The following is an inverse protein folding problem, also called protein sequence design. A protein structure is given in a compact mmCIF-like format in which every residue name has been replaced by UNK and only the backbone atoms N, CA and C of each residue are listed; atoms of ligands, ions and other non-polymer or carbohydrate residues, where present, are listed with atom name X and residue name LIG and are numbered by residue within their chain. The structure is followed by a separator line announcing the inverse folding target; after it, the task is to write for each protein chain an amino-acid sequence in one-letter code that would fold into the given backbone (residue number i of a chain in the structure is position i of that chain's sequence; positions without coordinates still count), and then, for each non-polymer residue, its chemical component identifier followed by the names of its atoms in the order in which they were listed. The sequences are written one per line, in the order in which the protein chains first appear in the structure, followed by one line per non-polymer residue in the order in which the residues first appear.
data_IF_177454437261
#
_entry.id   IF_177454437261
#
_cell.length_a   1.000
_cell.length_b   1.000
_cell.length_c   1.000
_cell.angle_alpha   90.00
_cell.angle_beta   90.00
_cell.angle_gamma   90.00
#
_symmetry.space_group_name_H-M   'P 1'
#
loop_
_entity.id
_entity.type
_entity.pdbx_description
1 polymer ?
#
# COMPACT_ATOMS: atom_id res chain seq x y z
N UNK A 1 -0.46 -0.63 32.89
CA UNK A 1 -2.10 -1.15 33.04
C UNK A 1 -2.59 -1.06 31.48
N UNK A 2 -3.10 -1.92 30.91
CA UNK A 2 -3.89 -1.97 29.39
C UNK A 2 -4.96 -0.80 29.35
N UNK A 3 -4.88 0.38 29.33
CA UNK A 3 -5.85 1.20 28.92
C UNK A 3 -6.85 1.04 27.95
N UNK A 4 -8.17 1.62 28.20
CA UNK A 4 -9.52 1.08 27.59
C UNK A 4 -9.13 1.31 26.02
N UNK A 5 -8.49 2.44 25.09
CA UNK A 5 -7.85 2.60 24.47
C UNK A 5 -7.59 1.41 23.11
N UNK A 6 -6.62 0.61 24.26
CA UNK A 6 -6.07 -0.81 23.42
C UNK A 6 -6.84 -1.51 23.30
N UNK A 7 -8.07 -2.33 23.68
CA UNK A 7 -8.80 -3.04 23.21
C UNK A 7 -10.38 -3.10 23.21
N UNK A 8 -10.90 -1.66 23.35
CA UNK A 8 -12.19 -1.36 23.10
C UNK A 8 -12.59 -0.79 22.12
N UNK A 9 -12.97 -1.49 20.93
CA UNK A 9 -13.19 -1.12 20.09
C UNK A 9 -14.99 -0.68 19.50
N UNK A 10 -15.90 -0.92 20.54
CA UNK A 10 -17.22 -1.01 20.34
C UNK A 10 -17.37 0.14 19.33
N UNK A 11 -18.60 -0.04 18.81
CA UNK A 11 -19.07 0.97 18.18
C UNK A 11 -19.27 2.84 18.66
N UNK A 12 -20.02 2.82 19.49
CA UNK A 12 -19.45 4.06 20.62
C UNK A 12 -17.99 4.54 20.36
N UNK A 13 -17.07 3.72 20.14
CA UNK A 13 -15.64 4.16 20.96
C UNK A 13 -15.08 4.72 18.85
N UNK A 14 -15.49 3.67 18.09
CA UNK A 14 -14.97 3.49 16.90
C UNK A 14 -16.16 3.45 15.36
N UNK A 15 -16.83 4.21 15.11
CA UNK A 15 -18.08 4.20 13.83
C UNK A 15 -17.53 3.15 13.18
N UNK A 16 -18.56 3.25 12.50
CA UNK A 16 -18.38 1.68 11.35
C UNK A 16 -17.63 2.66 10.40
N UNK A 17 -18.08 3.51 9.73
CA UNK A 17 -17.02 4.36 8.60
C UNK A 17 -15.23 4.25 8.71
N UNK A 18 -15.19 4.23 10.31
CA UNK A 18 -13.36 4.27 10.87
C UNK A 18 -13.41 2.43 11.00
N UNK A 19 -13.82 1.36 10.97
CA UNK A 19 -13.59 0.28 11.75
C UNK A 19 -12.42 -0.52 10.86
N UNK A 20 -12.50 -0.19 9.34
CA UNK A 20 -11.55 -0.64 8.44
C UNK A 20 -10.13 -0.14 8.93
N UNK A 21 -10.22 1.32 8.72
CA UNK A 21 -8.70 1.84 9.15
C UNK A 21 -8.04 1.40 10.30
N UNK A 22 -9.37 1.68 11.07
CA UNK A 22 -8.70 1.02 12.66
C UNK A 22 -8.00 0.22 12.44
N UNK A 23 -8.55 -1.40 12.12
CA UNK A 23 -8.66 -2.64 11.81
C UNK A 23 -6.63 -3.02 11.06
N UNK A 24 -6.58 -1.83 10.12
CA UNK A 24 -5.40 -1.75 9.62
C UNK A 24 -4.07 -1.52 10.57
N UNK A 25 -4.73 -0.11 10.37
CA UNK A 25 -3.95 0.85 11.74
C UNK A 25 -3.53 0.16 12.84
N UNK A 26 -4.38 -0.60 14.10
CA UNK A 26 -4.26 -1.26 15.06
C UNK A 26 -3.27 -2.74 14.81
N UNK A 27 -3.68 -3.26 13.57
CA UNK A 27 -2.76 -4.50 13.55
C UNK A 27 -1.37 -4.02 12.76
N UNK A 28 -0.93 -3.01 11.93
CA UNK A 28 -0.04 -2.67 11.61
C UNK A 28 1.00 -2.15 13.29
N UNK A 29 0.23 -1.69 13.51
CA UNK A 29 1.07 -1.26 15.34
C UNK A 29 1.56 -2.62 16.38
N UNK A 30 1.17 -4.16 15.62
CA UNK A 30 1.79 -5.13 16.18
C UNK A 30 2.77 -5.60 15.58
N UNK A 31 3.23 -4.94 13.96
CA UNK A 31 4.64 -5.51 13.56
C UNK A 31 5.61 -4.69 13.92
N UNK A 32 6.77 -5.77 14.19
CA UNK A 32 7.83 -5.09 14.70
C UNK A 32 8.17 -5.13 12.90
N UNK A 33 8.10 -5.50 11.88
CA UNK A 33 8.79 -4.76 10.94
C UNK A 33 7.92 -3.49 9.72
N UNK A 34 6.62 -3.07 10.25
CA UNK A 34 6.00 -1.76 10.19
C UNK A 34 6.45 -0.63 10.81
N UNK A 35 6.71 -1.07 12.52
CA UNK A 35 7.79 -0.19 13.36
C UNK A 35 8.80 0.10 12.77
N UNK A 36 9.36 -0.96 12.77
CA UNK A 36 11.05 -0.51 11.80
C UNK A 36 11.27 0.27 10.74
N UNK A 37 10.31 0.23 9.75
CA UNK A 37 10.21 1.22 8.63
C UNK A 37 9.82 2.29 9.01
N UNK A 38 9.19 2.59 10.16
CA UNK A 38 8.93 3.98 10.97
C UNK A 38 10.01 4.50 11.48
N UNK A 39 10.57 3.79 12.22
CA UNK A 39 12.32 4.21 12.73
C UNK A 39 13.10 4.56 11.40
N UNK A 40 13.67 3.63 10.75
CA UNK A 40 14.07 3.81 9.65
C UNK A 40 13.74 5.31 9.03
N UNK A 41 13.01 5.45 8.62
CA UNK A 41 11.91 6.39 7.91
C UNK A 41 13.11 7.59 9.09
N UNK A 42 12.45 8.10 10.43
CA UNK A 42 13.05 9.07 10.57
C UNK A 42 14.22 9.28 10.58
N UNK A 43 14.65 8.00 11.20
CA UNK A 43 16.54 8.69 10.76
C UNK A 43 16.88 9.03 9.45
N UNK A 44 16.22 8.82 8.31
CA UNK A 44 16.33 8.42 6.98
C UNK A 44 15.98 10.46 6.94
N UNK A 45 15.35 10.88 7.32
CA UNK A 45 13.98 12.20 6.71
C UNK A 45 14.68 13.39 7.90
N UNK A 46 15.23 13.23 9.42
CA UNK A 46 15.81 14.05 10.27
C UNK A 46 16.84 14.49 9.59
N UNK A 47 18.02 13.77 9.00
CA UNK A 47 18.88 15.25 8.31
C UNK A 47 18.93 15.87 7.19
N UNK A 48 17.68 15.45 6.23
CA UNK A 48 17.27 16.39 5.17
C UNK A 48 16.76 17.71 5.50
N UNK A 49 15.85 17.88 6.71
CA UNK A 49 15.67 18.83 7.19
C UNK A 49 16.73 19.49 8.34
N UNK A 50 17.98 19.08 8.57
CA UNK A 50 18.73 19.41 9.68
C UNK A 50 20.27 20.09 9.04
N UNK A 51 20.36 19.60 7.33
CA UNK A 51 21.43 19.40 7.07
C UNK A 51 21.09 20.38 5.70
N UNK A 52 20.32 19.77 4.86
CA UNK A 52 20.27 19.60 3.57
C UNK A 52 21.11 18.56 2.54
N UNK A 53 21.58 17.31 3.56
CA UNK A 53 21.95 16.45 2.52
C UNK A 53 21.40 15.67 2.36
N UNK A 54 21.42 15.03 1.11
CA UNK A 54 20.97 14.16 0.56
C UNK A 54 21.56 13.20 0.75
N UNK A 55 21.55 11.99 1.55
CA UNK A 55 22.36 10.70 1.37
C UNK A 55 21.63 9.75 0.97
N UNK A 56 23.10 10.08 -0.63
CA UNK A 56 22.67 8.43 -1.47
C UNK A 56 23.63 7.71 -0.92
N UNK A 57 22.53 6.66 -0.44
CA UNK A 57 23.09 5.56 0.55
C UNK A 57 22.87 4.33 0.32
N UNK A 58 23.50 3.23 0.08
CA UNK A 58 22.92 1.76 0.16
C UNK A 58 21.20 1.46 1.32
N UNK A 59 21.79 2.43 2.35
CA UNK A 59 20.44 2.33 3.12
C UNK A 59 18.44 3.07 2.63
N UNK A 60 19.35 3.50 1.28
CA UNK A 60 17.88 4.26 1.00
C UNK A 60 17.45 3.28 0.32
N UNK A 61 17.95 2.17 -0.48
CA UNK A 61 17.29 1.18 -1.79
C UNK A 61 16.99 0.34 -0.78
N UNK A 62 17.31 0.02 0.57
CA UNK A 62 17.05 -0.99 1.50
C UNK A 62 15.35 -0.68 2.04
N UNK A 63 14.78 1.25 2.59
CA UNK A 63 13.74 2.03 2.81
C UNK A 63 12.85 2.05 1.90
N UNK A 64 13.57 2.09 0.28
CA UNK A 64 12.43 2.10 -0.68
C UNK A 64 11.88 0.37 -1.01
N UNK A 65 12.92 -0.26 -1.12
CA UNK A 65 12.21 -1.82 -1.05
C UNK A 65 11.55 -2.29 0.16
N UNK A 66 11.54 -1.92 1.39
CA UNK A 66 10.49 -1.84 2.43
C UNK A 66 9.34 -1.20 1.95
N UNK A 67 9.18 0.22 2.06
CA UNK A 67 8.08 0.96 1.72
C UNK A 67 7.45 0.30 0.41
N UNK A 68 7.50 -0.26 -0.56
CA UNK A 68 7.82 -1.06 -1.64
C UNK A 68 6.47 -2.38 -0.92
N UNK A 69 7.32 -3.03 -0.36
CA UNK A 69 6.47 -3.85 0.14
C UNK A 69 5.40 -3.48 1.59
N UNK A 70 5.41 -2.59 2.21
CA UNK A 70 4.34 -1.74 2.64
C UNK A 70 3.14 -1.51 1.87
N UNK A 71 3.33 -0.82 0.34
CA UNK A 71 2.48 0.12 -0.62
C UNK A 71 1.69 -1.47 -1.21
N UNK A 72 2.26 -2.63 -1.33
CA UNK A 72 2.03 -3.66 -1.67
C UNK A 72 0.58 -4.58 -1.58
N UNK A 73 0.08 -3.84 -0.09
CA UNK A 73 -1.65 -3.80 0.14
C UNK A 73 -2.75 -2.90 -0.26
N UNK A 74 -1.83 -2.35 -1.56
CA UNK A 74 -2.85 -1.15 -1.84
C UNK A 74 -3.16 -0.25 -1.19
N UNK A 75 -4.58 0.56 -1.46
CA UNK A 75 -4.61 1.73 -0.75
C UNK A 75 -4.98 1.67 0.97
N UNK A 76 -5.26 0.67 1.34
CA UNK A 76 -5.26 0.23 2.85
C UNK A 76 -3.86 0.14 3.68
N UNK A 77 -2.23 0.62 2.84
CA UNK A 77 -1.01 0.74 3.51
C UNK A 77 -1.23 2.35 3.33
N UNK A 78 -2.00 3.25 2.99
CA UNK A 78 -2.05 4.74 3.44
C UNK A 78 -2.61 5.04 4.70
N UNK A 79 -3.49 4.35 5.23
CA UNK A 79 -3.90 4.42 6.40
C UNK A 79 -2.70 4.61 7.72
N UNK A 80 -1.61 4.23 7.39
CA UNK A 80 0.13 4.20 8.15
C UNK A 80 0.77 5.16 7.71
N UNK A 81 1.39 4.84 6.33
CA UNK A 81 2.36 5.14 5.34
C UNK A 81 2.26 6.56 5.39
N UNK A 82 1.25 7.25 5.50
CA UNK A 82 1.64 8.72 4.97
C UNK A 82 2.17 9.52 6.67
N UNK A 83 2.01 9.09 7.60
CA UNK A 83 2.36 9.57 8.49
C UNK A 83 4.02 8.90 8.84
N UNK A 84 4.35 8.51 7.72
CA UNK A 84 5.37 7.38 8.42
C UNK A 84 7.03 8.20 8.49
N UNK A 85 6.97 9.20 7.58
CA UNK A 85 7.97 10.07 7.17
C UNK A 85 7.75 11.48 7.81
N UNK A 86 6.46 11.98 8.59
CA UNK A 86 6.26 13.04 9.70
C UNK A 86 6.84 12.82 10.54
N UNK A 87 7.42 14.04 11.36
CA UNK A 87 8.02 13.97 12.93
C UNK A 87 6.73 13.51 13.70
N UNK A 88 7.15 12.98 14.97
CA UNK A 88 6.67 12.26 16.09
C UNK A 88 5.23 13.28 16.22
N UNK A 89 3.92 13.22 16.61
CA UNK A 89 3.15 14.00 16.59
C UNK A 89 3.01 15.24 15.61
N UNK A 90 3.95 15.87 14.50
CA UNK A 90 3.70 16.86 14.01
C UNK A 90 3.99 16.49 12.46
N UNK A 91 3.47 17.44 11.46
CA UNK A 91 3.81 16.94 10.06
C UNK A 91 4.59 17.52 9.39
N UNK A 92 5.05 17.70 7.87
CA UNK A 92 6.05 17.69 7.25
C UNK A 92 6.05 19.45 7.43
N UNK A 93 7.36 19.72 7.89
CA UNK A 93 7.94 21.32 7.76
C UNK A 93 7.66 22.05 6.59
N UNK A 94 7.62 21.41 5.47
CA UNK A 94 6.84 21.92 4.00
C UNK A 94 5.42 21.65 4.05
N UNK A 95 4.66 21.73 4.90
CA UNK A 95 3.44 21.13 5.00
C UNK A 95 2.55 22.85 4.79
N UNK A 96 1.41 23.19 3.86
CA UNK A 96 0.95 24.40 3.09
C UNK A 96 0.78 25.08 4.64
N UNK A 97 0.87 26.42 4.54
CA UNK A 97 0.18 26.77 5.87
C UNK A 97 -1.44 26.69 6.03
N UNK A 98 -1.68 26.48 7.20
CA UNK A 98 -3.45 25.92 7.23
C UNK A 98 -4.11 27.42 7.52
N UNK A 99 -5.69 27.12 7.01
CA UNK A 99 -5.73 28.63 7.51
C UNK A 99 -6.76 28.55 9.49
N UNK A 100 -6.93 29.86 9.57
CA UNK A 100 -7.50 29.85 10.86
C UNK A 100 -8.17 28.99 11.54
N UNK A 101 -8.27 27.47 12.55
CA UNK A 101 -8.90 26.78 12.52
C UNK A 101 -8.98 25.60 11.85
N UNK A 102 -8.22 25.54 10.58
CA UNK A 102 -8.04 23.80 9.58
C UNK A 102 -7.15 23.00 10.74
N UNK A 103 -6.78 22.14 10.96
CA UNK A 103 -5.55 21.23 11.67
C UNK A 103 -5.24 20.29 10.27
N UNK A 104 -3.46 19.92 10.25
CA UNK A 104 -3.24 19.28 9.55
C UNK A 104 -3.89 17.45 9.95
N UNK A 105 -4.80 16.87 8.48
CA UNK A 105 -5.24 15.66 8.64
C UNK A 105 -4.01 14.61 8.96
N UNK A 106 -2.97 14.65 8.49
CA UNK A 106 -1.81 13.76 8.79
C UNK A 106 -0.59 14.05 9.51
N UNK A 107 -0.35 13.54 10.79
CA UNK A 107 0.92 13.57 11.51
C UNK A 107 1.76 12.18 11.58
N UNK A 108 2.89 12.45 12.26
CA UNK A 108 3.76 11.29 12.39
C UNK A 108 3.07 10.81 14.01
N UNK A 109 1.69 10.63 13.99
CA UNK A 109 1.37 9.90 15.38
C UNK A 109 1.16 7.97 15.88
N UNK A 110 1.40 7.72 14.06
CA UNK A 110 1.91 6.05 14.04
C UNK A 110 3.22 5.81 15.07
N UNK A 111 3.21 4.98 16.06
CA UNK A 111 1.74 4.05 16.25
C UNK A 111 1.22 4.21 17.97
N UNK A 112 0.55 5.13 17.44
CA UNK A 112 -0.41 5.44 18.53
C UNK A 112 -1.71 4.90 18.81
N UNK A 113 -2.53 4.61 19.70
CA UNK A 113 -3.74 4.23 19.10
C UNK A 113 -4.53 5.14 18.38
N UNK A 114 -5.24 3.99 17.79
CA UNK A 114 -6.40 4.81 16.55
C UNK A 114 -7.39 5.78 17.20
N UNK A 115 -8.00 5.07 18.77
CA UNK A 115 -8.70 6.09 19.47
C UNK A 115 -7.99 7.38 20.07
N UNK A 116 -6.00 7.61 20.18
CA UNK A 116 -6.08 8.75 20.25
C UNK A 116 -5.55 9.97 19.34
N UNK A 117 -5.94 9.55 17.91
CA UNK A 117 -5.43 10.24 17.07
C UNK A 117 -7.06 11.23 16.79
N UNK A 118 -6.85 12.50 16.20
CA UNK A 118 -7.45 13.83 16.65
C UNK A 118 -9.04 13.12 15.43
N UNK A 119 -10.00 13.44 15.75
CA UNK A 119 -11.60 13.21 14.98
C UNK A 119 -10.73 13.43 13.12
N UNK A 120 -10.22 14.65 13.13
CA UNK A 120 -10.00 15.28 11.40
C UNK A 120 -9.27 14.00 11.41
N UNK A 121 -7.95 13.68 11.76
CA UNK A 121 -6.96 12.60 11.22
C UNK A 121 -7.50 11.33 11.39
N UNK A 122 -8.41 10.83 12.19
CA UNK A 122 -8.99 9.37 11.98
C UNK A 122 -10.05 9.95 11.04
N UNK A 123 -10.94 10.54 10.40
CA UNK A 123 -11.77 11.14 9.61
C UNK A 123 -10.74 10.53 8.31
N UNK A 124 -9.94 11.62 7.89
CA UNK A 124 -9.12 11.45 6.81
C UNK A 124 -8.76 10.16 6.24
N UNK A 125 -7.89 9.30 7.54
CA UNK A 125 -7.25 7.90 7.34
C UNK A 125 -8.35 6.68 7.07
N UNK A 126 -9.63 7.17 7.53
CA UNK A 126 -10.50 6.36 7.58
C UNK A 126 -11.03 5.97 5.88
N UNK A 127 -10.42 7.12 5.13
CA UNK A 127 -10.60 6.83 3.83
C UNK A 127 -9.65 6.38 3.13
N UNK A 128 -9.97 4.77 3.11
CA UNK A 128 -9.20 3.68 2.66
C UNK A 128 -9.64 4.32 0.98
N UNK A 129 -9.08 4.39 -0.12
CA UNK A 129 -9.09 4.94 -1.05
C UNK A 129 -9.86 3.81 -1.99
N UNK A 130 -11.22 3.76 -2.31
CA UNK A 130 -11.95 3.38 -3.34
C UNK A 130 -12.87 4.05 -4.04
N UNK A 131 -12.67 5.26 -3.37
CA UNK A 131 -13.57 6.61 -3.75
C UNK A 131 -12.34 7.28 -4.40
N UNK A 132 -12.74 7.23 -5.98
CA UNK A 132 -11.83 7.75 -7.12
C UNK A 132 -12.55 9.42 -7.31
N UNK A 133 -13.67 9.94 -5.84
CA UNK A 133 -13.90 10.96 -6.32
C UNK A 133 -13.11 12.31 -5.34
N UNK A 134 -11.72 11.55 -4.88
CA UNK A 134 -11.09 12.88 -4.09
C UNK A 134 -9.60 13.45 -5.07
N UNK A 135 -9.15 12.55 -5.50
CA UNK A 135 -8.44 12.63 -6.63
C UNK A 135 -8.59 12.31 -7.70
N UNK A 136 -9.05 13.12 -8.40
CA UNK A 136 -9.67 13.18 -10.09
C UNK A 136 -8.71 12.20 -10.83
N UNK A 137 -8.72 10.98 -10.34
CA UNK A 137 -7.80 9.60 -11.52
C UNK A 137 -8.71 9.71 -12.58
N UNK A 138 -8.72 10.10 -13.50
CA UNK A 138 -9.26 10.14 -14.68
C UNK A 138 -8.92 8.66 -14.77
N UNK A 139 -10.07 7.77 -15.66
CA UNK A 139 -9.68 6.43 -16.63
C UNK A 139 -8.83 6.81 -17.45
N UNK A 140 -9.11 8.13 -18.18
CA UNK A 140 -7.95 8.05 -19.33
C UNK A 140 -7.63 9.84 -19.00
N UNK A 141 -6.25 10.25 -19.09
CA UNK A 141 -6.24 11.57 -18.92
C UNK A 141 -4.87 11.79 -20.22
N UNK A 142 -4.29 13.07 -20.37
CA UNK A 142 -3.47 13.75 -20.94
C UNK A 142 -1.62 13.66 -20.25
N UNK A 143 -0.60 12.15 -21.09
CA UNK A 143 -0.02 12.58 -20.07
C UNK A 143 1.20 14.22 -20.26
N UNK A 144 1.92 14.48 -19.43
CA UNK A 144 2.52 15.83 -19.58
C UNK A 144 4.42 15.42 -20.23
N UNK A 145 4.62 16.79 -20.61
CA UNK A 145 6.22 16.48 -21.05
C UNK A 145 7.32 15.78 -20.57
N UNK A 146 7.68 15.52 -19.20
CA UNK A 146 8.42 14.78 -18.57
C UNK A 146 8.36 13.02 -19.03
N UNK A 147 6.53 12.72 -19.06
CA UNK A 147 6.58 11.57 -19.79
C UNK A 147 6.56 11.30 -20.85
N UNK A 148 6.60 11.85 -21.89
CA UNK A 148 7.00 12.24 -23.32
C UNK A 148 8.47 11.86 -23.45
N UNK A 149 9.30 12.32 -22.03
CA UNK A 149 10.95 12.10 -22.31
C UNK A 149 10.96 10.70 -21.82
N UNK A 150 10.78 10.38 -20.83
CA UNK A 150 10.78 9.39 -20.05
C UNK A 150 10.21 8.21 -21.15
N UNK A 151 9.19 8.07 -21.70
CA UNK A 151 8.84 7.20 -22.97
C UNK A 151 9.80 7.27 -24.05
N UNK A 152 10.16 8.67 -24.40
CA UNK A 152 11.47 8.62 -25.31
C UNK A 152 12.80 8.03 -25.36
N UNK A 153 13.53 8.11 -24.22
CA UNK A 153 14.54 7.30 -23.40
C UNK A 153 14.20 6.29 -23.22
N UNK A 154 13.10 5.59 -22.78
CA UNK A 154 12.86 3.86 -22.51
C UNK A 154 12.69 3.62 -24.08
N UNK A 155 11.72 4.19 -24.98
CA UNK A 155 12.29 3.65 -26.86
C UNK A 155 13.51 3.79 -27.15
N UNK A 156 14.25 4.55 -26.94
CA UNK A 156 15.85 4.49 -27.41
C UNK A 156 16.48 3.53 -26.81
N UNK A 157 16.43 2.88 -25.37
CA UNK A 157 16.86 2.00 -24.88
C UNK A 157 16.96 1.06 -25.42
N UNK A 158 15.46 0.15 -25.36
CA UNK A 158 14.95 -0.84 -25.89
C UNK A 158 14.75 -0.89 -26.88
N UNK A 159 15.09 0.84 -28.14
CA UNK A 159 15.98 -0.15 -29.30
C UNK A 159 16.69 -0.30 -29.79
N UNK A 160 17.71 0.26 -29.05
CA UNK A 160 19.18 -0.15 -29.07
C UNK A 160 19.57 -1.75 -28.88
N UNK A 161 18.64 -2.05 -27.47
CA UNK A 161 18.41 -3.56 -27.20
C UNK A 161 18.01 -4.80 -28.07
N UNK A 162 17.23 -3.93 -28.99
CA UNK A 162 16.69 -4.84 -29.77
C UNK A 162 17.74 -5.20 -31.37
N UNK A 163 17.72 -3.69 -31.54
CA UNK A 163 18.72 -3.06 -32.83
C UNK A 163 20.48 -4.36 -32.31
N UNK A 164 20.82 -4.15 -31.24
CA UNK A 164 21.73 -5.22 -31.07
C UNK A 164 21.39 -6.69 -31.01
N UNK A 165 20.53 -6.84 -30.17
CA UNK A 165 19.79 -8.51 -30.52
C UNK A 165 19.46 -8.52 -32.15
N UNK A 166 19.10 -7.50 -32.94
CA UNK A 166 18.97 -8.22 -34.53
C UNK A 166 20.74 -8.21 -35.11
N UNK A 167 21.29 -7.47 -34.92
CA UNK A 167 22.43 -7.28 -35.25
C UNK A 167 23.93 -8.16 -34.94
N UNK A 168 23.39 -8.99 -33.50
CA UNK A 168 23.66 -10.56 -32.87
C UNK A 168 23.03 -11.48 -34.05
N UNK A 169 21.70 -11.28 -34.38
CA UNK A 169 21.01 -12.57 -35.32
C UNK A 169 22.12 -12.41 -36.63
N UNK A 170 21.84 -11.22 -37.60
CA UNK A 170 22.52 -11.34 -38.38
C UNK A 170 24.01 -11.36 -38.33
N UNK A 171 24.76 -11.41 -37.80
CA UNK A 171 26.01 -12.00 -37.24
C UNK A 171 25.96 -13.64 -37.62
N UNK A 172 25.24 -14.33 -36.69
CA UNK A 172 24.87 -15.82 -37.08
C UNK A 172 24.40 -15.88 -38.08
N UNK A 173 23.71 -14.99 -39.04
CA UNK A 173 23.09 -15.74 -40.51
C UNK A 173 23.64 -15.19 -41.62
N UNK A 174 24.62 -14.85 -41.75
CA UNK A 174 25.09 -13.97 -43.01
C UNK A 174 24.62 -14.69 -44.47
N UNK A 175 23.90 -13.86 -45.08
CA UNK A 175 23.49 -14.06 -46.48
C UNK A 175 21.64 -14.78 -46.27
N UNK A 176 21.30 -13.97 -45.01
CA UNK A 176 20.07 -14.37 -44.77
C UNK A 176 19.40 -12.97 -45.57
N UNK A 177 17.95 -12.45 -45.43
CA UNK A 177 17.42 -11.58 -45.61
C UNK A 177 16.43 -11.25 -44.22
N UNK A 178 16.28 -10.00 -44.16
CA UNK A 178 15.33 -10.20 -42.45
C UNK A 178 14.30 -10.58 -42.83
N UNK A 179 13.25 -10.42 -44.17
CA UNK A 179 12.19 -11.41 -44.00
C UNK A 179 12.26 -12.57 -44.17
N UNK A 180 13.46 -13.65 -44.09
CA UNK A 180 13.74 -14.82 -44.39
C UNK A 180 14.37 -15.08 -42.80
N UNK A 181 14.86 -14.13 -42.24
CA UNK A 181 15.02 -14.29 -40.80
C UNK A 181 14.10 -14.30 -39.79
N UNK A 182 12.59 -13.02 -40.19
CA UNK A 182 11.30 -13.16 -39.79
C UNK A 182 10.66 -14.46 -39.81
N UNK A 183 10.07 -14.89 -41.10
CA UNK A 183 9.56 -16.10 -41.37
C UNK A 183 9.90 -17.44 -40.59
N UNK A 184 11.33 -17.67 -40.80
CA UNK A 184 11.74 -18.40 -39.75
C UNK A 184 12.07 -18.77 -38.26
N UNK A 185 11.01 -17.82 -37.89
CA UNK A 185 11.47 -17.21 -36.61
C UNK A 185 12.15 -16.87 -35.53
N UNK A 186 13.11 -16.39 -36.39
CA UNK A 186 14.76 -15.94 -35.50
C UNK A 186 14.65 -14.25 -35.61
N UNK A 187 13.69 -13.69 -35.81
CA UNK A 187 13.54 -12.67 -35.78
C UNK A 187 11.82 -12.01 -35.41
N UNK A 188 11.87 -11.06 -34.63
CA UNK A 188 10.33 -10.67 -34.49
C UNK A 188 10.13 -9.74 -34.98
N UNK A 189 9.02 -9.36 -36.29
CA UNK A 189 9.14 -8.26 -36.38
C UNK A 189 8.34 -7.30 -35.35
N UNK A 190 8.92 -5.55 -35.44
CA UNK A 190 8.40 -4.85 -34.59
C UNK A 190 7.38 -4.87 -34.24
N UNK A 191 6.57 -5.25 -32.97
CA UNK A 191 5.40 -5.21 -32.16
C UNK A 191 5.38 -4.01 -31.86
N UNK A 192 4.21 -2.96 -32.42
CA UNK A 192 3.61 -1.81 -31.65
C UNK A 192 3.82 -1.90 -30.41
N UNK A 193 4.85 -2.07 -29.32
CA UNK A 193 4.80 -2.05 -28.06
C UNK A 193 3.84 -0.92 -27.28
N UNK A 194 3.17 -2.01 -26.39
CA UNK A 194 2.56 -0.59 -25.60
C UNK A 194 3.05 -0.30 -24.35
N UNK A 195 3.08 1.07 -24.51
CA UNK A 195 3.53 2.22 -23.47
C UNK A 195 3.91 1.70 -22.49
N UNK A 196 5.61 1.18 -22.39
CA UNK A 196 6.69 2.03 -21.77
C UNK A 196 6.78 2.71 -20.18
N UNK A 197 5.31 2.60 -19.26
CA UNK A 197 5.67 2.96 -18.13
C UNK A 197 4.34 3.07 -17.05
N UNK A 198 4.41 1.99 -15.80
CA UNK A 198 4.00 1.51 -15.02
C UNK A 198 4.83 2.31 -13.35
N UNK A 199 4.11 2.82 -13.14
CA UNK A 199 4.35 3.78 -11.80
C UNK A 199 3.03 4.36 -11.45
N UNK A 200 2.57 3.96 -9.68
CA UNK A 200 1.94 3.83 -8.98
C UNK A 200 0.52 3.28 -9.62
N UNK A 201 0.23 2.73 -10.48
CA UNK A 201 -0.75 1.67 -10.97
C UNK A 201 -1.13 2.86 -12.22
N UNK A 202 -0.63 3.63 -12.84
CA UNK A 202 -1.11 4.48 -14.21
C UNK A 202 -0.02 3.97 -15.39
N UNK A 203 -1.01 4.11 -16.44
CA UNK A 203 0.67 3.68 -17.76
C UNK A 203 0.18 4.88 -18.32
N UNK A 204 1.06 5.46 -19.18
CA UNK A 204 1.10 6.85 -20.11
C UNK A 204 1.76 6.19 -21.84
N UNK A 205 0.80 6.72 -22.03
CA UNK A 205 1.25 6.47 -23.65
C UNK A 205 0.86 7.04 -24.42
N UNK A 206 1.41 6.85 -25.84
CA UNK A 206 0.95 7.84 -27.24
C UNK A 206 -0.33 7.39 -28.00
N UNK A 207 -1.41 8.06 -28.17
CA UNK A 207 -2.42 7.44 -28.61
C UNK A 207 -2.57 8.29 -30.06
N UNK A 208 -2.74 7.49 -31.52
CA UNK A 208 -3.47 8.51 -32.21
C UNK A 208 -4.47 7.77 -32.96
N UNK A 209 -5.80 9.05 -33.01
CA UNK A 209 -7.39 8.59 -32.45
C UNK A 209 -7.76 9.38 -34.20
N UNK A 210 -8.08 8.69 -35.19
CA UNK A 210 -8.74 8.89 -36.10
C UNK A 210 -10.31 9.39 -36.72
N UNK A 211 -10.07 10.47 -35.86
CA UNK A 211 -11.16 11.04 -35.91
C UNK A 211 -12.05 11.22 -37.28
N UNK A 212 -11.72 11.58 -38.22
CA UNK A 212 -12.24 11.69 -39.83
C UNK A 212 -12.70 10.55 -40.03
N UNK A 213 -12.46 9.39 -39.61
CA UNK A 213 -13.29 8.02 -40.51
C UNK A 213 -14.01 6.93 -39.25
N UNK A 214 -14.11 7.42 -37.88
CA UNK A 214 -14.70 6.53 -37.14
C UNK A 214 -15.92 7.37 -36.59
N UNK A 215 -16.86 7.14 -35.72
CA UNK A 215 -17.77 8.11 -34.98
C UNK A 215 -16.96 7.65 -33.42
N UNK A 216 -17.20 8.47 -32.55
CA UNK A 216 -17.11 8.40 -31.38
C UNK A 216 -17.61 7.41 -30.26
N UNK A 217 -18.45 6.56 -30.60
CA UNK A 217 -19.04 5.34 -30.50
C UNK A 217 -17.99 4.23 -30.67
N UNK A 218 -17.85 4.10 -31.89
CA UNK A 218 -16.89 3.31 -32.54
C UNK A 218 -15.39 3.27 -32.05
N UNK A 219 -14.88 4.66 -31.90
CA UNK A 219 -13.25 4.99 -31.17
C UNK A 219 -13.37 4.76 -29.61
N UNK A 220 -14.54 4.88 -28.76
CA UNK A 220 -14.96 4.36 -27.59
C UNK A 220 -14.51 3.21 -27.27
N UNK A 221 -15.52 1.91 -28.35
CA UNK A 221 -15.65 0.68 -28.41
C UNK A 221 -13.91 -0.08 -28.67
N UNK A 222 -13.65 0.90 -29.71
CA UNK A 222 -12.31 -0.32 -29.49
C UNK A 222 -10.87 0.36 -28.48
N UNK A 223 -11.50 1.29 -28.00
CA UNK A 223 -10.50 1.71 -26.80
C UNK A 223 -11.41 0.65 -25.71
N UNK A 224 -12.21 0.36 -25.39
CA UNK A 224 -12.67 -0.52 -24.14
C UNK A 224 -12.30 -2.42 -24.70
N UNK A 225 -12.10 -2.52 -26.11
CA UNK A 225 -11.57 -3.73 -26.40
C UNK A 225 -9.90 -3.88 -26.02
N UNK A 226 -9.45 -2.97 -26.80
CA UNK A 226 -7.82 -2.54 -25.99
C UNK A 226 -7.93 -3.02 -24.76
N UNK A 227 -7.97 -2.06 -23.73
CA UNK A 227 -8.30 -1.62 -22.64
C UNK A 227 -8.13 -3.47 -21.76
N UNK A 228 -9.66 -4.09 -22.22
CA UNK A 228 -9.57 -5.37 -21.61
C UNK A 228 -8.10 -6.59 -22.17
N UNK A 229 -7.79 -6.19 -23.03
CA UNK A 229 -6.91 -7.02 -23.94
C UNK A 229 -5.50 -7.12 -22.86
N UNK A 230 -5.19 -5.62 -22.73
CA UNK A 230 -3.94 -4.92 -22.08
C UNK A 230 -4.19 -4.92 -20.29
N UNK A 231 -5.02 -4.85 -19.67
CA UNK A 231 -4.60 -4.60 -18.27
C UNK A 231 -3.79 -5.34 -17.60
N UNK A 232 -2.93 -5.34 -16.68
CA UNK A 232 -1.86 -5.86 -16.29
C UNK A 232 -2.38 -6.50 -15.30
N UNK A 233 -1.46 -7.90 -15.41
CA UNK A 233 -2.46 -8.57 -14.67
C UNK A 233 -2.33 -8.29 -12.82
N UNK A 234 -1.44 -7.88 -12.49
CA UNK A 234 -0.92 -7.41 -11.17
C UNK A 234 -1.22 -6.48 -10.84
N UNK A 235 -2.43 -5.76 -11.36
CA UNK A 235 -3.30 -4.92 -11.26
C UNK A 235 -4.63 -5.01 -11.10
N UNK A 236 -5.43 -6.08 -10.99
CA UNK A 236 -7.04 -6.76 -11.05
C UNK A 236 -7.74 -5.24 -10.96
N UNK A 237 -9.00 -5.87 -11.62
CA UNK A 237 -10.05 -4.61 -11.51
C UNK A 237 -10.71 -4.46 -9.74
N UNK A 238 -10.31 -2.80 -9.50
CA UNK A 238 -10.85 -2.66 -8.53
C UNK A 238 -12.39 -3.20 -7.72
N UNK A 239 -12.48 -3.73 -6.66
CA UNK A 239 -13.21 -4.39 -6.53
C UNK A 239 -14.40 -3.66 -5.55
N UNK A 240 -15.55 -3.42 -6.19
CA UNK A 240 -16.89 -2.77 -5.20
C UNK A 240 -17.23 -3.18 -4.10
N UNK A 241 -17.06 -4.40 -3.75
CA UNK A 241 -17.45 -6.04 -3.43
C UNK A 241 -16.49 -5.01 -1.79
N UNK A 242 -17.38 -4.59 -1.05
CA UNK A 242 -17.61 -4.60 0.48
C UNK A 242 -17.47 -5.67 1.03
N UNK A 243 -16.48 -5.57 2.22
CA UNK A 243 -16.44 -7.13 3.10
C UNK A 243 -17.57 -6.30 4.22
N UNK A 244 -18.01 -7.66 4.99
CA UNK A 244 -18.99 -7.23 5.94
C UNK A 244 -18.37 -6.49 7.53
N UNK A 245 -19.35 -5.27 7.09
CA UNK A 245 -18.33 -4.65 8.53
C UNK A 245 -18.03 -5.47 9.84
N UNK A 246 -19.09 -6.73 10.19
CA UNK A 246 -19.06 -7.40 11.26
C UNK A 246 -17.80 -7.73 11.54
N UNK A 247 -17.23 -8.62 10.01
CA UNK A 247 -15.91 -9.72 10.08
C UNK A 247 -14.52 -8.38 11.21
N UNK A 248 -14.63 -7.66 10.84
CA UNK A 248 -13.81 -6.54 11.35
C UNK A 248 -13.86 -5.71 12.40
N UNK A 249 -15.10 -5.84 13.28
CA UNK A 249 -15.17 -5.68 14.55
C UNK A 249 -14.59 -6.62 15.17
N UNK A 250 -15.13 -8.10 14.22
CA UNK A 250 -14.85 -9.44 15.25
C UNK A 250 -13.04 -9.55 15.39
N UNK A 251 -12.31 -8.85 14.37
CA UNK A 251 -10.87 -8.55 14.45
C UNK A 251 -10.69 -7.65 15.31
N UNK A 252 -10.91 -6.64 15.55
CA UNK A 252 -10.64 -5.65 16.69
C UNK A 252 -10.66 -6.34 17.95
N UNK A 253 -11.81 -6.83 17.79
CA UNK A 253 -12.21 -7.33 19.31
C UNK A 253 -10.93 -8.71 19.73
N UNK A 254 -10.82 -9.60 19.01
CA UNK A 254 -9.60 -10.64 18.64
C UNK A 254 -8.26 -9.76 18.97
N UNK A 255 -7.96 -9.15 18.69
CA UNK A 255 -6.92 -8.00 18.86
C UNK A 255 -6.58 -7.58 20.28
N UNK A 256 -7.92 -7.15 20.63
CA UNK A 256 -8.19 -6.42 22.03
C UNK A 256 -7.94 -7.73 23.15
N UNK A 257 -7.94 -8.89 22.81
CA UNK A 257 -8.58 -10.25 23.55
C UNK A 257 -6.80 -10.53 23.42
N UNK A 258 -6.05 -10.18 22.66
CA UNK A 258 -4.42 -10.66 22.30
C UNK A 258 -3.79 -10.11 23.00
N UNK A 259 -3.71 -8.03 22.60
CA UNK A 259 -3.38 -7.63 23.74
C UNK A 259 -3.41 -7.90 25.69
N UNK A 260 -4.39 -7.91 25.87
CA UNK A 260 -5.36 -8.43 27.44
C UNK A 260 -4.51 -9.40 27.90
N UNK A 261 -4.25 -10.70 27.18
CA UNK A 261 -3.72 -11.44 27.15
C UNK A 261 -2.00 -11.52 27.18
N UNK A 262 -1.64 -10.79 26.53
CA UNK A 262 0.05 -9.89 26.68
C UNK A 262 0.19 -9.75 27.67
N UNK A 263 -0.78 -9.03 28.57
CA UNK A 263 -0.52 -7.70 29.55
C UNK A 263 -0.62 -8.31 30.70
N UNK A 264 -2.19 -9.24 30.70
CA UNK A 264 -3.14 -9.89 31.77
C UNK A 264 -2.86 -11.30 32.09
N UNK A 265 -3.37 -11.82 32.98
CA UNK A 265 -3.58 -13.16 32.99
C UNK A 265 -5.22 -13.21 33.23
N UNK A 266 -5.39 -14.18 32.53
CA UNK A 266 -7.49 -14.01 33.03
C UNK A 266 -7.92 -14.05 34.29
N UNK A 267 -6.77 -14.59 35.23
CA UNK A 267 -7.44 -14.59 36.54
C UNK A 267 -6.98 -13.50 36.70
N UNK A 268 -7.00 -12.56 36.56
CA UNK A 268 -6.67 -10.99 36.79
C UNK A 268 -7.80 -10.34 36.72
N UNK A 269 -8.07 -9.87 37.90
CA UNK A 269 -9.02 -8.80 38.26
C UNK A 269 -9.43 -7.47 37.07
N UNK A 270 -8.24 -6.73 37.05
CA UNK A 270 -7.96 -6.32 35.88
C UNK A 270 -8.15 -6.52 34.57
N UNK A 271 -8.23 -7.85 33.96
CA UNK A 271 -8.38 -8.25 32.88
C UNK A 271 -10.26 -7.77 32.07
N UNK A 272 -10.49 -7.80 31.60
CA UNK A 272 -11.45 -6.77 31.01
C UNK A 272 -12.88 -8.41 31.04
N UNK A 273 -13.80 -7.81 31.95
CA UNK A 273 -15.21 -8.43 32.32
C UNK A 273 -16.01 -9.16 31.16
N UNK A 274 -16.14 -8.44 30.10
CA UNK A 274 -16.36 -8.73 28.84
C UNK A 274 -16.29 -9.57 27.88
N UNK A 275 -14.85 -10.21 27.72
CA UNK A 275 -14.13 -11.17 27.72
C UNK A 275 -14.17 -12.09 28.55
N UNK A 276 -14.05 -12.10 29.70
CA UNK A 276 -13.93 -12.99 30.79
C UNK A 276 -15.21 -13.63 30.70
N UNK A 277 -16.32 -13.21 30.48
CA UNK A 277 -17.81 -13.83 30.34
C UNK A 277 -17.95 -14.69 29.29
N UNK A 278 -16.47 -14.54 28.06
CA UNK A 278 -16.86 -15.65 27.08
C UNK A 278 -16.30 -16.84 27.46
N UNK A 279 -15.28 -17.32 28.36
CA UNK A 279 -14.60 -17.79 28.74
C UNK A 279 -13.05 -17.85 28.30
N UNK A 280 -12.84 -19.22 28.84
CA UNK A 280 -11.15 -18.63 28.25
C UNK A 280 -10.78 -19.43 27.18
N UNK A 281 -11.11 -20.58 26.74
CA UNK A 281 -11.18 -21.18 25.56
C UNK A 281 -10.98 -20.22 24.63
N UNK A 282 -12.30 -19.35 24.51
CA UNK A 282 -12.67 -18.51 23.35
C UNK A 282 -11.58 -17.30 23.51
N UNK A 283 -11.25 -16.78 24.73
CA UNK A 283 -9.77 -15.62 24.45
C UNK A 283 -9.15 -16.09 23.98
N UNK A 284 -8.58 -17.59 24.20
CA UNK A 284 -7.66 -18.15 23.22
C UNK A 284 -7.36 -18.35 21.90
N UNK A 285 -8.72 -18.75 21.71
CA UNK A 285 -8.79 -19.25 20.02
C UNK A 285 -8.85 -17.61 19.47
N UNK A 286 -9.49 -16.63 19.80
CA UNK A 286 -9.60 -15.54 20.02
C UNK A 286 -8.24 -15.00 19.30
N UNK A 287 -7.48 -14.83 20.48
CA UNK A 287 -5.72 -14.84 20.03
C UNK A 287 -5.04 -15.43 18.85
N UNK A 288 -5.33 -16.74 18.15
CA UNK A 288 -4.97 -17.31 17.09
C UNK A 288 -5.70 -17.15 15.81
N UNK A 289 -6.83 -16.35 15.73
CA UNK A 289 -7.47 -15.94 15.04
C UNK A 289 -7.17 -14.64 14.83
N UNK A 290 -6.54 -13.89 15.83
CA UNK A 290 -5.89 -12.69 15.23
C UNK A 290 -4.82 -12.54 14.76
N UNK A 291 -3.77 -13.69 15.47
CA UNK A 291 -2.45 -14.05 14.62
C UNK A 291 -2.84 -14.30 13.07
N UNK A 292 -4.04 -14.62 12.74
CA UNK A 292 -4.27 -15.35 11.63
C UNK A 292 -4.33 -14.28 10.70
N UNK A 293 -5.65 -13.33 11.13
CA UNK A 293 -5.71 -12.10 10.97
C UNK A 293 -4.27 -11.38 10.23
N UNK A 294 -3.58 -10.75 11.31
CA UNK A 294 -2.61 -9.99 10.68
C UNK A 294 -1.86 -10.65 9.96
N UNK A 295 -1.44 -12.00 9.38
CA UNK A 295 -0.65 -12.09 8.42
C UNK A 295 -1.65 -12.29 6.56
N UNK A 296 -3.30 -12.44 7.36
CA UNK A 296 -3.98 -12.17 6.18
C UNK A 296 -4.20 -10.60 5.54
N UNK A 297 -3.56 -9.56 6.65
CA UNK A 297 -3.87 -8.07 6.04
C UNK A 297 -2.34 -7.71 5.54
N UNK A 298 -1.25 -8.20 6.40
CA UNK A 298 0.14 -8.57 5.57
C UNK A 298 0.89 -9.01 5.03
N UNK A 299 0.45 -9.80 3.89
CA UNK A 299 1.11 -10.73 3.42
C UNK A 299 2.71 -11.12 3.11
N UNK A 300 3.18 -9.40 3.38
CA UNK A 300 4.38 -9.09 2.89
C UNK A 300 5.19 -9.54 4.13
N UNK A 301 4.41 -9.71 5.48
CA UNK A 301 5.44 -9.83 6.46
C UNK A 301 6.24 -11.74 6.56
N UNK A 302 7.33 -11.59 7.03
CA UNK A 302 7.87 -13.17 7.25
C UNK A 302 6.58 -13.82 8.03
N UNK A 303 6.35 -15.32 7.34
CA UNK A 303 5.71 -16.16 8.68
C UNK A 303 6.09 -16.28 9.70
N UNK A 304 7.03 -16.11 10.38
CA UNK A 304 7.66 -15.89 11.29
C UNK A 304 7.32 -14.78 12.30
N UNK A 305 7.41 -13.95 12.03
CA UNK A 305 7.23 -12.69 12.40
C UNK A 305 5.80 -12.57 13.25
N UNK A 306 5.47 -13.01 14.68
CA UNK A 306 4.52 -12.37 15.25
C UNK A 306 3.70 -11.34 15.48
N UNK A 307 2.79 -11.12 15.73
CA UNK A 307 2.18 -9.82 16.87
C UNK A 307 3.11 -9.47 17.98
N UNK A 308 3.26 -8.14 18.17
CA UNK A 308 3.93 -7.98 19.29
C UNK A 308 3.82 -8.69 20.49
N UNK A 309 2.13 -8.21 20.75
CA UNK A 309 1.05 -9.09 21.59
C UNK A 309 1.32 -10.52 21.79
N UNK A 310 1.62 -10.71 20.80
CA UNK A 310 1.87 -12.59 20.70
C UNK A 310 1.89 -13.11 22.07
N UNK A 311 2.94 -13.25 22.38
CA UNK A 311 3.32 -13.91 23.63
C UNK A 311 2.08 -13.46 25.00
N UNK A 312 1.81 -14.65 25.40
CA UNK A 312 0.73 -14.19 26.97
C UNK A 312 1.85 -13.90 27.89
N UNK A 313 1.22 -13.26 28.95
CA UNK A 313 2.06 -13.11 30.35
C UNK A 313 2.54 -14.36 31.07
N UNK A 314 1.29 -15.13 30.80
CA UNK A 314 1.21 -16.64 31.57
C UNK A 314 2.83 -17.29 30.77
N UNK A 315 3.51 -17.12 29.54
CA UNK A 315 4.48 -17.35 29.18
C UNK A 315 5.82 -16.76 29.05
N UNK A 316 5.49 -15.31 29.63
CA UNK A 316 6.69 -15.02 29.80
C UNK A 316 7.72 -15.31 30.67
N UNK A 317 9.48 -14.93 30.69
CA UNK A 317 10.00 -14.87 31.84
C UNK A 317 9.79 -13.93 32.86
N UNK A 318 9.70 -14.43 34.61
CA UNK A 318 9.76 -13.32 35.33
C UNK A 318 10.92 -12.31 35.22
#
# INVERSE_FOLDING_TARGET
MLEEVEWNFEKSRVPDSEVVACCYWEYARESVFIRGVRERSLEHWMPLYGKGEWIDSPKNEELYRDLDKLQSIGYASEVFVRGISCPPNDVLPDAPPLKAGEVNPITGSFPKPWQSLTSAERHYRSHISTDVTRIPLLPLERGISSDARDILQWTESRRREIDAEHAAVRQKNPGKSEEALCRDGKLKFPTIPPSVYWVGGREVTVVHIQWGSFTDDEIANYLRKWIKANRPTRYPAPSHKGKKLNDWRVALQRLGIMRALHVLTLANNRFPGVFKDRGEKFCYAARTAAHAKFHSLFPFISPDEKPLSWRTRATQPR
#
